data_IF_601821967475
#
_entry.id   IF_601821967475
#
_cell.length_a   1.000
_cell.length_b   1.000
_cell.length_c   1.000
_cell.angle_alpha   90.00
_cell.angle_beta   90.00
_cell.angle_gamma   90.00
#
_symmetry.space_group_name_H-M   'P 1'
#
loop_
_entity.id
_entity.type
_entity.pdbx_description
1 polymer ?
#
# COMPACT_ATOMS: atom_id res chain seq x y z
N UNK A 1 1.55 28.61 -25.66
CA UNK A 1 1.26 28.42 -24.39
C UNK A 1 -0.20 28.40 -23.42
N UNK A 2 -0.94 29.31 -24.28
CA UNK A 2 -2.48 29.13 -23.63
C UNK A 2 -3.13 27.83 -23.56
N UNK A 3 -3.05 26.66 -24.48
CA UNK A 3 -3.45 25.36 -24.79
C UNK A 3 -3.30 24.48 -23.44
N UNK A 4 -1.44 24.65 -23.06
CA UNK A 4 -1.15 23.59 -21.98
C UNK A 4 -1.86 23.86 -20.66
N UNK A 5 -1.43 25.28 -20.54
CA UNK A 5 -2.23 26.01 -19.34
C UNK A 5 -3.28 25.40 -19.19
N UNK A 6 -4.58 25.54 -20.52
CA UNK A 6 -5.68 25.13 -20.31
C UNK A 6 -6.19 23.56 -19.76
N UNK A 7 -5.52 22.92 -20.43
CA UNK A 7 -5.25 21.06 -19.92
C UNK A 7 -5.14 20.76 -18.90
N UNK A 8 -3.98 21.20 -18.01
CA UNK A 8 -3.86 21.07 -16.85
C UNK A 8 -4.86 22.00 -15.57
N UNK A 9 -5.43 23.11 -16.09
CA UNK A 9 -6.41 23.20 -15.37
C UNK A 9 -8.01 22.81 -15.56
N UNK A 10 -8.15 22.24 -16.71
CA UNK A 10 -9.13 21.81 -16.92
C UNK A 10 -9.38 20.07 -16.67
N UNK A 11 -8.12 19.47 -16.10
CA UNK A 11 -7.72 18.20 -15.57
C UNK A 11 -7.90 18.29 -13.96
N UNK A 12 -7.02 19.46 -13.51
CA UNK A 12 -7.02 20.08 -11.76
C UNK A 12 -8.58 20.38 -11.20
N UNK A 13 -9.58 20.80 -11.94
CA UNK A 13 -10.66 20.82 -11.93
C UNK A 13 -11.68 19.61 -11.51
N UNK A 14 -11.24 17.93 -11.92
CA UNK A 14 -12.14 17.04 -11.82
C UNK A 14 -12.03 16.61 -10.56
N UNK A 15 -13.14 17.10 -9.87
CA UNK A 15 -13.38 16.09 -8.14
C UNK A 15 -13.00 14.47 -8.83
N UNK A 16 -12.18 13.78 -8.33
CA UNK A 16 -11.40 12.85 -7.75
C UNK A 16 -11.90 11.79 -6.93
N UNK A 17 -12.91 12.62 -5.75
CA UNK A 17 -13.40 12.03 -4.17
C UNK A 17 -13.53 10.67 -4.37
N UNK A 18 -14.82 10.54 -5.02
CA UNK A 18 -16.09 9.70 -5.21
C UNK A 18 -15.40 8.47 -6.05
N UNK A 19 -14.04 8.89 -6.20
CA UNK A 19 -12.90 7.23 -6.99
C UNK A 19 -11.78 6.95 -6.38
N UNK A 20 -11.66 7.62 -5.06
CA UNK A 20 -10.43 6.94 -3.68
C UNK A 20 -10.60 5.97 -3.51
N UNK A 21 -9.89 5.31 -3.53
CA UNK A 21 -9.65 3.94 -2.58
C UNK A 21 -8.99 4.52 -1.03
N UNK A 22 -9.22 3.75 0.15
CA UNK A 22 -7.92 4.04 0.35
C UNK A 22 -7.42 2.81 1.19
N UNK A 23 -6.35 2.63 0.79
CA UNK A 23 -5.02 1.49 1.09
C UNK A 23 -3.99 2.17 2.28
N UNK A 24 -4.53 1.26 3.22
CA UNK A 24 -3.98 2.06 4.77
C UNK A 24 -3.70 3.43 4.82
N UNK A 25 -2.79 4.26 5.09
CA UNK A 25 -3.16 5.98 5.00
C UNK A 25 -2.70 6.24 3.83
N UNK A 26 -3.01 5.93 3.26
CA UNK A 26 -2.97 6.46 1.46
C UNK A 26 -4.13 6.27 0.73
N UNK A 27 -4.73 7.44 -0.07
CA UNK A 27 -5.75 7.88 -0.92
C UNK A 27 -4.89 7.08 -2.26
N UNK A 28 -5.55 6.28 -2.48
CA UNK A 28 -5.47 5.53 -4.39
C UNK A 28 -6.49 5.64 -5.37
N UNK A 29 -5.64 6.38 -6.50
CA UNK A 29 -6.77 6.63 -7.41
C UNK A 29 -6.37 5.52 -8.36
N UNK A 30 -7.50 4.37 -9.20
CA UNK A 30 -7.44 3.32 -9.26
C UNK A 30 -6.87 3.82 -10.99
N UNK A 31 -5.80 3.02 -11.54
CA UNK A 31 -5.27 3.00 -12.71
C UNK A 31 -6.57 3.32 -13.97
N UNK A 32 -7.03 2.45 -13.50
CA UNK A 32 -8.41 2.30 -14.67
C UNK A 32 -9.24 3.73 -14.48
N UNK A 33 -9.57 4.26 -13.44
CA UNK A 33 -10.65 5.11 -13.38
C UNK A 33 -9.96 6.44 -13.63
N UNK A 34 -8.40 6.82 -13.55
CA UNK A 34 -7.76 7.95 -14.39
C UNK A 34 -7.43 8.14 -15.27
N UNK A 35 -6.96 6.73 -15.90
CA UNK A 35 -7.24 6.40 -17.59
C UNK A 35 -8.68 6.70 -18.29
N UNK A 36 -10.03 6.28 -17.72
CA UNK A 36 -11.08 6.54 -18.36
C UNK A 36 -11.52 8.28 -18.64
N UNK A 37 -10.96 8.63 -17.21
CA UNK A 37 -11.39 10.18 -17.00
C UNK A 37 -10.70 10.83 -18.39
N UNK A 38 -9.47 10.45 -18.49
CA UNK A 38 -8.58 10.98 -19.33
C UNK A 38 -8.69 10.84 -20.83
N UNK A 39 -9.21 9.49 -21.12
CA UNK A 39 -9.62 9.07 -22.52
C UNK A 39 -10.92 10.12 -22.79
N UNK A 40 -11.52 9.93 -21.72
CA UNK A 40 -13.20 10.44 -21.94
C UNK A 40 -13.17 11.87 -22.69
N UNK A 41 -11.88 12.72 -22.48
CA UNK A 41 -11.88 13.73 -21.82
C UNK A 41 -10.61 14.58 -23.07
N UNK A 42 -9.60 13.54 -23.38
CA UNK A 42 -8.65 13.98 -24.54
C UNK A 42 -8.45 12.18 -25.42
N UNK A 43 -9.32 11.76 -25.68
CA UNK A 43 -9.67 10.59 -26.96
C UNK A 43 -8.30 10.09 -27.41
N UNK A 44 -7.43 11.21 -27.99
CA UNK A 44 -5.99 11.66 -28.04
C UNK A 44 -5.05 10.85 -27.23
N UNK A 45 -5.46 10.74 -26.34
CA UNK A 45 -4.61 10.41 -25.20
C UNK A 45 -3.64 9.13 -25.24
N UNK A 46 -2.55 9.24 -25.00
CA UNK A 46 -1.91 7.65 -25.36
C UNK A 46 -0.92 7.80 -24.32
N UNK A 47 -0.63 6.31 -23.86
CA UNK A 47 0.62 5.88 -23.10
C UNK A 47 1.69 5.25 -23.62
N UNK A 48 3.00 5.55 -22.88
CA UNK A 48 4.23 4.98 -23.21
C UNK A 48 5.03 4.28 -22.68
N UNK A 49 5.38 2.91 -22.02
CA UNK A 49 6.09 2.00 -21.57
C UNK A 49 7.25 2.21 -22.23
N UNK A 50 8.37 2.91 -21.28
CA UNK A 50 9.54 2.13 -21.93
C UNK A 50 10.22 1.20 -21.72
N UNK A 51 11.10 0.86 -22.62
CA UNK A 51 11.55 -0.89 -22.67
C UNK A 51 13.58 -0.34 -22.21
N UNK A 52 14.31 -0.90 -21.89
CA UNK A 52 15.77 -0.83 -21.87
C UNK A 52 15.91 -0.74 -23.33
N UNK A 53 16.61 -0.40 -23.47
CA UNK A 53 17.77 -0.58 -24.92
C UNK A 53 18.53 -1.53 -24.56
N UNK A 54 18.73 -1.75 -23.69
CA UNK A 54 19.92 -2.95 -23.36
C UNK A 54 19.48 -4.17 -23.15
N UNK A 55 18.20 -4.68 -22.40
CA UNK A 55 17.80 -5.96 -22.12
C UNK A 55 16.47 -5.82 -22.60
N UNK A 56 16.21 -4.76 -23.43
CA UNK A 56 14.64 -5.02 -24.35
C UNK A 56 13.10 -5.29 -23.26
N UNK A 57 13.87 -5.01 -21.47
CA UNK A 57 12.38 -5.10 -20.40
C UNK A 57 11.95 -3.96 -20.38
N UNK A 58 10.65 -4.09 -19.95
CA UNK A 58 9.76 -2.83 -19.32
C UNK A 58 10.09 -2.01 -18.07
N UNK A 59 11.62 -2.21 -17.81
CA UNK A 59 12.15 -1.79 -16.60
C UNK A 59 13.72 -1.68 -16.93
N UNK A 60 14.52 -0.63 -16.03
CA UNK A 60 15.20 -0.17 -15.53
C UNK A 60 16.26 -0.86 -14.64
N UNK A 61 17.63 -0.57 -14.72
CA UNK A 61 18.10 -1.41 -13.46
C UNK A 61 19.53 -0.40 -13.34
N UNK A 62 19.71 -0.22 -11.99
CA UNK A 62 21.01 0.83 -11.37
C UNK A 62 22.65 -0.75 -11.09
N UNK A 63 21.77 -1.93 -11.49
CA UNK A 63 22.45 -3.02 -10.85
C UNK A 63 22.46 -3.73 -9.19
N UNK A 64 21.45 -2.59 -8.73
CA UNK A 64 21.53 -3.46 -7.60
C UNK A 64 19.43 -3.67 -7.18
N UNK A 65 19.16 -2.17 -7.87
CA UNK A 65 17.36 -2.24 -7.93
C UNK A 65 17.00 -2.39 -8.81
N UNK A 66 15.53 -2.07 -9.48
CA UNK A 66 14.67 -1.81 -10.89
C UNK A 66 13.99 -0.67 -10.60
N UNK A 67 13.27 0.13 -11.40
CA UNK A 67 12.60 1.33 -11.58
C UNK A 67 11.77 1.08 -13.29
N UNK A 68 10.54 1.51 -13.53
CA UNK A 68 9.86 1.82 -14.33
C UNK A 68 10.03 3.21 -15.15
N UNK A 69 10.18 3.59 -16.35
CA UNK A 69 9.65 4.13 -16.96
C UNK A 69 7.99 4.33 -17.60
N UNK A 70 7.50 5.45 -17.12
CA UNK A 70 6.25 5.21 -17.79
C UNK A 70 5.58 7.05 -18.15
N UNK A 71 5.49 7.38 -19.35
CA UNK A 71 5.11 8.40 -20.37
C UNK A 71 3.41 8.46 -20.52
N UNK A 72 3.08 9.52 -20.22
CA UNK A 72 1.43 9.76 -20.62
C UNK A 72 1.77 11.26 -21.51
N UNK A 73 0.95 10.88 -22.58
CA UNK A 73 0.68 12.21 -23.31
C UNK A 73 -1.05 12.83 -23.68
N UNK A 74 -1.09 13.82 -23.27
CA UNK A 74 -2.31 14.76 -23.43
C UNK A 74 -2.24 16.00 -23.94
N UNK A 75 -3.22 16.46 -24.94
CA UNK A 75 -3.05 17.61 -25.65
C UNK A 75 -1.71 17.65 -26.17
N UNK A 76 -0.87 17.09 -26.90
CA UNK A 76 0.63 16.98 -27.51
C UNK A 76 1.66 16.93 -26.64
N UNK A 77 1.28 16.98 -24.94
CA UNK A 77 2.25 17.08 -23.80
C UNK A 77 2.60 15.95 -23.39
N UNK A 78 3.86 15.56 -23.25
CA UNK A 78 4.38 13.93 -22.57
C UNK A 78 4.90 14.59 -21.32
N UNK A 79 4.22 14.03 -20.26
CA UNK A 79 4.95 14.06 -19.15
C UNK A 79 5.02 12.52 -18.63
N UNK A 80 6.82 12.26 -17.72
CA UNK A 80 7.29 10.91 -17.98
C UNK A 80 7.04 10.90 -16.47
N UNK A 81 6.54 9.67 -15.75
CA UNK A 81 6.67 9.12 -14.18
C UNK A 81 8.02 7.68 -14.09
N UNK A 82 9.13 8.60 -13.34
CA UNK A 82 9.76 7.04 -12.83
C UNK A 82 9.87 7.02 -11.75
N UNK A 83 9.28 5.34 -11.73
CA UNK A 83 9.09 4.95 -9.98
C UNK A 83 9.87 3.17 -9.59
N UNK A 84 10.24 3.42 -8.66
CA UNK A 84 11.06 2.41 -8.18
C UNK A 84 10.08 0.63 -8.35
N UNK A 85 10.79 -0.22 -8.46
CA UNK A 85 9.64 -1.72 -8.12
C UNK A 85 10.20 -1.71 -6.61
N UNK A 86 9.04 -1.36 -6.05
CA UNK A 86 8.63 -1.53 -4.64
C UNK A 86 7.64 -2.59 -3.88
N UNK A 87 8.50 -2.89 -2.51
CA UNK A 87 7.38 -3.97 -2.25
C UNK A 87 6.41 -3.48 -1.50
N UNK A 88 5.73 -4.45 -0.61
CA UNK A 88 3.85 -4.02 0.17
C UNK A 88 4.43 -2.31 1.16
N UNK A 89 5.61 -2.52 1.46
CA UNK A 89 5.82 -1.66 2.64
C UNK A 89 6.86 -0.24 1.50
N UNK A 90 6.83 -0.44 0.53
CA UNK A 90 7.03 1.01 -0.39
C UNK A 90 8.87 0.76 -0.34
N UNK A 91 9.22 -0.27 -0.03
CA UNK A 91 10.94 -0.58 -0.30
C UNK A 91 11.44 -1.14 -1.26
N UNK A 92 12.21 -0.36 -2.02
CA UNK A 92 12.77 -0.74 -3.47
C UNK A 92 13.22 -2.22 -3.45
N UNK A 93 12.53 -3.34 -4.31
CA UNK A 93 12.85 -4.39 -4.76
C UNK A 93 14.42 -4.88 -5.10
N UNK A 94 15.49 -6.08 -4.66
CA UNK A 94 16.78 -6.25 -5.46
C UNK A 94 15.93 -6.59 -6.52
N UNK A 95 17.04 -6.25 -7.68
CA UNK A 95 16.46 -6.43 -9.23
C UNK A 95 16.94 -7.99 -9.44
N UNK A 96 17.39 -8.77 -8.69
CA UNK A 96 17.35 -10.56 -8.59
C UNK A 96 15.57 -10.96 -8.32
N UNK A 97 15.12 -10.34 -7.42
CA UNK A 97 13.67 -10.70 -6.69
C UNK A 97 12.82 -9.96 -7.31
N UNK A 98 12.61 -9.14 -8.64
CA UNK A 98 12.14 -8.39 -8.79
C UNK A 98 11.44 -9.46 -9.99
N UNK A 99 9.95 -9.32 -10.05
CA UNK A 99 8.51 -10.29 -11.12
C UNK A 99 8.10 -9.52 -11.63
N UNK A 100 7.36 -9.89 -13.02
CA UNK A 100 6.84 -8.78 -13.85
C UNK A 100 5.31 -9.01 -12.85
N UNK A 101 5.20 -9.47 -12.28
CA UNK A 101 4.00 -8.90 -11.26
C UNK A 101 4.48 -7.68 -10.50
N UNK A 102 5.32 -7.39 -10.28
CA UNK A 102 5.91 -6.09 -9.75
C UNK A 102 6.12 -4.94 -10.53
N UNK A 103 6.75 -5.58 -11.71
CA UNK A 103 7.04 -4.54 -13.24
C UNK A 103 5.41 -4.07 -13.15
N UNK A 104 4.98 -5.41 -13.70
CA UNK A 104 3.32 -4.33 -14.14
C UNK A 104 2.44 -3.48 -12.97
N UNK A 105 2.82 -3.77 -11.80
CA UNK A 105 2.28 -3.32 -10.64
C UNK A 105 2.69 -1.69 -10.35
N UNK A 106 4.15 -1.60 -10.81
CA UNK A 106 5.12 -0.33 -10.35
C UNK A 106 4.72 0.83 -12.13
N UNK A 107 4.33 -0.22 -13.21
CA UNK A 107 3.87 0.57 -14.07
C UNK A 107 2.48 1.48 -14.36
N UNK A 108 1.36 0.48 -13.64
CA UNK A 108 0.35 0.72 -13.52
C UNK A 108 -0.13 2.07 -12.08
N UNK A 109 1.17 2.06 -11.56
CA UNK A 109 1.31 3.42 -10.42
C UNK A 109 2.18 4.32 -10.84
N UNK A 110 2.95 4.22 -11.61
CA UNK A 110 3.46 5.35 -12.52
C UNK A 110 2.55 5.81 -13.56
N UNK A 111 1.78 4.67 -14.38
CA UNK A 111 0.99 5.81 -15.12
C UNK A 111 0.04 6.89 -14.48
N UNK A 112 -0.40 6.60 -13.22
CA UNK A 112 -1.53 7.53 -12.69
C UNK A 112 -0.59 8.54 -12.14
N UNK A 113 0.52 8.55 -11.44
CA UNK A 113 1.41 10.11 -11.27
C UNK A 113 1.97 10.40 -12.56
N UNK A 114 2.22 9.90 -13.86
CA UNK A 114 2.31 10.96 -14.90
C UNK A 114 0.92 11.03 -15.58
N UNK A 115 -0.12 10.75 -14.79
CA UNK A 115 -1.61 11.69 -15.64
C UNK A 115 -1.78 12.69 -14.31
N UNK A 116 -1.04 12.32 -13.38
CA UNK A 116 -1.26 13.64 -12.11
C UNK A 116 -0.86 14.79 -12.35
N UNK A 117 0.70 14.81 -13.03
CA UNK A 117 1.54 16.11 -13.73
C UNK A 117 0.44 16.38 -14.86
N UNK A 118 -0.70 16.10 -15.36
CA UNK A 118 -1.31 16.62 -15.81
C UNK A 118 -2.37 17.49 -15.49
N UNK A 119 -2.44 17.14 -14.17
CA UNK A 119 -3.36 17.95 -12.86
C UNK A 119 -4.46 17.23 -12.37
N UNK A 120 -4.66 15.76 -12.76
CA UNK A 120 -5.77 14.94 -12.64
C UNK A 120 -5.58 14.07 -11.28
N UNK A 121 -6.03 14.80 -10.13
CA UNK A 121 -5.50 14.05 -8.92
C UNK A 121 -4.39 14.62 -8.40
N UNK A 122 -4.12 15.81 -8.26
CA UNK A 122 -2.20 15.99 -8.04
C UNK A 122 -2.03 16.11 -6.82
N UNK A 123 -3.72 16.54 -6.01
CA UNK A 123 -3.42 16.73 -4.48
C UNK A 123 -3.43 15.15 -4.12
N UNK A 124 -3.33 14.43 -4.91
CA UNK A 124 -3.20 13.17 -4.12
C UNK A 124 -2.35 12.66 -3.30
N UNK A 125 -0.80 12.84 -4.15
CA UNK A 125 0.60 13.04 -4.34
C UNK A 125 1.70 13.98 -3.29
N UNK A 126 0.13 15.28 -2.68
CA UNK A 126 0.84 15.89 -1.72
C UNK A 126 0.86 15.31 -0.59
N UNK A 127 2.33 15.62 -0.29
CA UNK A 127 2.84 14.98 1.35
C UNK A 127 3.46 13.34 0.84
N UNK A 128 2.88 12.79 -0.25
CA UNK A 128 3.51 11.51 -0.52
C UNK A 128 5.44 11.19 0.01
N UNK A 129 6.28 12.16 -0.55
CA UNK A 129 7.65 12.39 -0.43
C UNK A 129 7.89 12.93 0.92
N UNK A 130 7.17 13.29 2.00
CA UNK A 130 7.21 13.60 3.17
C UNK A 130 7.17 12.33 4.37
N UNK A 131 6.80 11.46 3.75
CA UNK A 131 6.48 9.94 4.64
C UNK A 131 8.07 8.80 4.89
N UNK A 132 8.99 9.10 3.72
CA UNK A 132 9.99 8.56 3.44
C UNK A 132 11.42 9.45 4.41
N UNK A 133 11.13 10.80 4.85
CA UNK A 133 12.05 11.21 5.56
C UNK A 133 11.74 10.95 7.20
N UNK A 134 11.09 9.78 7.57
CA UNK A 134 10.52 9.76 8.64
C UNK A 134 11.24 8.07 9.04
N UNK A 135 11.97 7.45 7.96
CA UNK A 135 11.90 6.02 8.06
C UNK A 135 13.55 5.79 8.94
N UNK A 136 13.86 6.95 9.49
CA UNK A 136 14.86 6.89 10.63
C UNK A 136 14.71 6.42 12.09
N UNK A 137 12.81 5.79 12.05
CA UNK A 137 12.34 5.56 13.10
C UNK A 137 12.70 3.67 12.98
N UNK A 138 13.70 3.40 14.07
CA UNK A 138 14.11 1.95 13.95
C UNK A 138 13.30 1.13 13.87
N UNK A 139 13.11 -0.17 13.08
CA UNK A 139 11.93 -1.14 12.75
C UNK A 139 10.62 -1.17 13.87
N UNK A 140 9.90 -0.83 13.73
CA UNK A 140 8.35 -0.76 14.49
C UNK A 140 8.74 -2.23 15.31
N UNK A 141 8.89 -2.57 16.44
CA UNK A 141 9.26 -3.52 17.05
C UNK A 141 7.68 -4.04 17.24
N UNK A 142 7.76 -4.85 16.28
CA UNK A 142 6.24 -5.83 16.17
C UNK A 142 5.90 -5.79 17.98
N UNK A 143 4.74 -5.19 17.96
CA UNK A 143 4.62 -4.55 19.31
C UNK A 143 4.17 -5.76 20.34
N UNK A 144 5.07 -6.53 20.90
CA UNK A 144 5.43 -7.77 21.90
C UNK A 144 4.02 -7.40 22.22
N UNK A 145 3.22 -8.66 22.33
CA UNK A 145 2.25 -8.95 22.48
C UNK A 145 2.06 -9.04 24.09
N UNK A 146 1.68 -7.93 25.34
CA UNK A 146 2.06 -8.51 26.50
C UNK A 146 1.86 -9.83 26.98
N UNK A 147 2.38 -10.44 27.62
CA UNK A 147 2.79 -11.87 28.71
C UNK A 147 1.34 -12.02 29.25
N UNK A 148 0.60 -12.83 28.97
CA UNK A 148 -0.70 -12.89 30.04
C UNK A 148 -0.59 -14.05 31.36
N UNK A 149 0.06 -13.11 32.19
CA UNK A 149 0.78 -13.80 33.38
C UNK A 149 -0.99 -13.53 34.49
N UNK A 150 -0.47 -14.19 35.03
CA UNK A 150 -1.94 -14.13 36.42
C UNK A 150 -1.33 -12.76 37.18
N UNK A 151 -0.49 -12.18 36.97
CA UNK A 151 -0.38 -10.64 38.08
C UNK A 151 -0.91 -9.36 36.09
N UNK A 152 -1.19 -9.98 35.44
CA UNK A 152 -1.42 -9.21 34.28
C UNK A 152 -3.16 -8.68 34.19
N UNK A 153 -2.98 -7.07 34.10
CA UNK A 153 -4.32 -6.44 34.81
C UNK A 153 -5.34 -7.25 34.29
N UNK A 154 -5.26 -8.00 32.64
CA UNK A 154 -6.47 -8.28 31.95
C UNK A 154 -6.97 -9.74 32.25
N UNK A 155 -6.15 -10.13 33.34
CA UNK A 155 -5.83 -11.51 33.66
C UNK A 155 -7.69 -12.22 34.34
N UNK A 156 -8.17 -11.59 34.87
CA UNK A 156 -9.62 -11.23 35.48
C UNK A 156 -10.62 -11.58 34.39
N UNK A 157 -10.49 -10.63 33.31
CA UNK A 157 -11.09 -10.65 31.91
C UNK A 157 -11.48 -11.68 31.03
N UNK A 158 -9.93 -12.40 30.70
CA UNK A 158 -9.32 -13.77 30.36
C UNK A 158 -10.24 -14.54 30.50
N UNK A 159 -10.08 -14.75 31.91
CA UNK A 159 -10.52 -15.92 32.98
C UNK A 159 -12.48 -16.17 32.58
N UNK A 160 -12.64 -14.69 33.16
CA UNK A 160 -14.62 -14.73 33.09
C UNK A 160 -14.58 -14.78 31.17
N UNK A 161 -14.02 -14.42 30.21
CA UNK A 161 -13.83 -14.97 29.01
C UNK A 161 -14.18 -16.00 28.59
N UNK A 162 -13.38 -16.74 29.39
CA UNK A 162 -12.96 -18.20 29.33
C UNK A 162 -14.28 -19.27 30.12
N UNK A 163 -14.93 -18.39 31.29
CA UNK A 163 -15.94 -19.04 32.05
C UNK A 163 -17.41 -18.80 30.98
N UNK A 164 -17.87 -17.78 30.52
CA UNK A 164 -19.00 -17.48 29.68
C UNK A 164 -18.66 -18.20 28.20
N UNK A 165 -17.85 -19.09 27.72
CA UNK A 165 -17.57 -18.99 26.70
C UNK A 165 -17.62 -20.46 26.46
N UNK A 166 -18.09 -21.16 27.12
CA UNK A 166 -17.92 -22.81 27.23
C UNK A 166 -18.43 -23.93 26.10
N UNK A 167 -19.66 -23.19 25.82
CA UNK A 167 -19.38 -23.89 24.28
C UNK A 167 -18.73 -23.60 22.82
N UNK A 168 -18.00 -22.79 22.68
CA UNK A 168 -16.58 -22.65 22.27
C UNK A 168 -15.54 -23.62 22.39
N UNK A 169 -14.79 -24.26 21.82
CA UNK A 169 -14.08 -25.37 22.03
C UNK A 169 -12.38 -24.22 22.75
N UNK A 170 -12.06 -25.24 23.35
CA UNK A 170 -10.93 -24.29 24.29
C UNK A 170 -9.89 -23.76 23.39
N UNK A 171 -9.49 -24.48 22.41
CA UNK A 171 -8.55 -23.98 21.23
C UNK A 171 -8.68 -22.90 20.54
N UNK A 172 -9.74 -22.73 20.55
CA UNK A 172 -10.16 -21.40 19.37
C UNK A 172 -10.58 -20.22 20.29
N UNK A 173 -11.11 -20.32 21.95
CA UNK A 173 -11.00 -19.45 22.44
C UNK A 173 -9.30 -18.93 23.13
N UNK A 174 -7.95 -19.67 23.16
CA UNK A 174 -7.05 -19.56 23.01
C UNK A 174 -6.33 -18.72 22.23
N UNK A 175 -6.82 -19.21 20.83
CA UNK A 175 -6.39 -18.64 19.69
C UNK A 175 -6.85 -17.07 19.38
N UNK A 176 -8.36 -16.83 20.09
CA UNK A 176 -8.77 -15.52 20.03
C UNK A 176 -8.08 -14.87 21.37
N UNK A 177 -7.36 -15.25 22.24
CA UNK A 177 -6.78 -14.29 23.15
C UNK A 177 -5.31 -14.39 22.68
N UNK A 178 -4.93 -15.35 22.04
CA UNK A 178 -3.10 -14.96 21.14
C UNK A 178 -3.31 -14.00 20.37
N UNK A 179 -4.53 -13.60 20.19
CA UNK A 179 -3.96 -12.17 18.93
C UNK A 179 -4.06 -11.09 19.90
N UNK A 180 -4.05 -10.64 20.92
CA UNK A 180 -3.86 -9.58 21.82
C UNK A 180 -2.78 -10.14 22.96
N UNK A 181 -2.59 -11.46 23.35
CA UNK A 181 -1.17 -11.46 24.24
C UNK A 181 -0.59 -12.96 23.80
N UNK A 182 0.50 -12.78 24.44
CA UNK A 182 1.37 -13.80 24.28
C UNK A 182 1.35 -14.68 25.87
N UNK A 183 0.75 -16.05 25.70
CA UNK A 183 0.13 -16.85 26.69
C UNK A 183 0.88 -17.84 27.25
N UNK A 184 1.82 -18.07 28.14
CA UNK A 184 2.49 -19.13 28.59
C UNK A 184 2.05 -20.24 28.94
N UNK A 185 2.94 -21.23 28.44
CA UNK A 185 2.50 -22.82 28.33
C UNK A 185 1.59 -23.09 30.28
N UNK A 186 2.17 -22.84 30.97
CA UNK A 186 2.05 -22.91 32.49
C UNK A 186 0.27 -22.17 32.50
N UNK A 187 0.67 -20.88 31.67
CA UNK A 187 -0.85 -20.39 31.93
C UNK A 187 -2.05 -20.58 30.98
N UNK A 188 -1.48 -21.32 29.96
CA UNK A 188 -2.92 -22.31 29.08
C UNK A 188 -3.20 -22.72 30.16
N UNK A 189 -2.65 -23.64 30.49
CA UNK A 189 -2.98 -25.09 31.48
C UNK A 189 -3.91 -24.81 32.48
N UNK A 190 -3.41 -23.32 33.29
CA UNK A 190 -4.37 -22.62 34.19
C UNK A 190 -5.88 -22.49 33.62
N UNK A 191 -5.48 -21.66 32.67
CA UNK A 191 -6.74 -21.57 31.70
C UNK A 191 -7.59 -22.34 31.50
N UNK A 192 -6.96 -23.53 31.12
CA UNK A 192 -7.90 -24.74 30.84
C UNK A 192 -8.68 -25.06 32.47
N UNK A 193 -7.87 -25.07 32.93
CA UNK A 193 -9.15 -25.23 34.86
C UNK A 193 -10.01 -24.62 35.02
N UNK A 194 -10.10 -23.35 34.41
CA UNK A 194 -11.28 -22.54 34.66
C UNK A 194 -11.98 -23.14 33.35
N UNK A 195 -12.16 -23.14 32.33
CA UNK A 195 -12.69 -24.14 31.11
C UNK A 195 -13.37 -25.22 31.60
N UNK A 196 -12.94 -26.36 32.56
CA UNK A 196 -13.24 -27.66 32.87
C UNK A 196 -14.11 -27.50 33.95
N UNK A 197 -14.13 -26.84 34.53
CA UNK A 197 -14.83 -26.40 36.32
C UNK A 197 -15.64 -25.03 35.84
#
# INVERSE_FOLDING_TARGET
MTKIMTTFKALASINVKDKIEKKGRFDYLSWAYAWAIIKDKYPDANRKVYESDHTGLNYFTDGNTAYVKVGVTVGGVEHIDYLPIMNHQNRSIKVENVTSFDVNKAIQRSMVKAIGMHGLGLSLWAGEDLVDVSEDKPPVKKSVKPSLKKTHKNWADCVSYIKNNKSVPFAQLIKNLEDRFTIPASNKKELNSYYAN
#
